data_IF_085185697434
#
_entry.id   IF_085185697434
#
_cell.length_a   1.000
_cell.length_b   1.000
_cell.length_c   1.000
_cell.angle_alpha   90.00
_cell.angle_beta   90.00
_cell.angle_gamma   90.00
#
_symmetry.space_group_name_H-M   'P 1'
#
loop_
_entity.id
_entity.type
_entity.pdbx_description
1 polymer ?
#
# COMPACT_ATOMS: atom_id res chain seq x y z
N UNK A 1 -17.42 -37.71 -11.84
CA UNK A 1 -15.58 -36.72 -11.04
C UNK A 1 -15.00 -36.04 -11.88
N UNK A 2 -15.38 -34.71 -10.99
CA UNK A 2 -14.73 -33.32 -11.28
C UNK A 2 -13.96 -33.22 -10.25
N UNK A 3 -12.62 -33.25 -10.43
CA UNK A 3 -11.48 -32.53 -9.68
C UNK A 3 -11.51 -30.89 -10.24
N UNK A 4 -12.00 -30.36 -9.16
CA UNK A 4 -12.31 -28.96 -9.25
C UNK A 4 -10.58 -29.14 -8.23
N UNK A 5 -9.59 -28.98 -8.88
CA UNK A 5 -8.33 -28.08 -8.36
C UNK A 5 -8.74 -26.80 -7.91
N UNK A 6 -9.19 -26.87 -6.49
CA UNK A 6 -8.99 -25.84 -5.74
C UNK A 6 -7.76 -25.35 -5.52
N UNK A 7 -7.05 -24.33 -6.03
CA UNK A 7 -6.10 -23.97 -5.86
C UNK A 7 -6.49 -22.85 -4.42
N UNK A 8 -5.46 -23.58 -3.32
CA UNK A 8 -5.67 -22.79 -2.67
C UNK A 8 -4.77 -21.69 -2.27
N UNK A 9 -5.49 -20.70 -2.47
CA UNK A 9 -4.56 -18.93 -2.40
C UNK A 9 -3.90 -19.47 -0.72
N UNK A 10 -2.77 -19.77 -0.77
CA UNK A 10 -1.95 -19.52 0.43
C UNK A 10 -1.22 -18.65 0.93
N UNK A 11 -0.51 -17.80 -0.22
CA UNK A 11 0.16 -16.53 -0.36
C UNK A 11 -0.52 -15.23 0.67
N UNK A 12 0.46 -15.02 2.04
CA UNK A 12 -0.05 -13.74 2.77
C UNK A 12 0.68 -12.80 2.15
N UNK A 13 0.19 -11.48 2.41
CA UNK A 13 0.73 -10.32 1.48
C UNK A 13 0.66 -9.19 2.82
N UNK A 14 1.40 -8.26 3.36
CA UNK A 14 1.06 -7.13 3.42
C UNK A 14 1.37 -6.03 2.01
N UNK A 15 0.17 -5.33 2.18
CA UNK A 15 -0.41 -4.33 1.68
C UNK A 15 0.28 -3.27 2.14
N UNK A 16 0.88 -2.09 1.35
CA UNK A 16 1.50 -1.81 2.05
C UNK A 16 0.56 0.04 1.26
N UNK A 17 0.41 1.41 2.08
CA UNK A 17 0.56 2.69 1.21
C UNK A 17 1.78 3.55 1.03
N UNK A 18 2.12 4.20 0.08
CA UNK A 18 3.17 4.81 -0.39
C UNK A 18 3.83 6.00 0.62
N UNK A 19 2.87 6.86 0.08
CA UNK A 19 2.99 8.37 0.80
C UNK A 19 2.40 8.11 2.21
N UNK A 20 3.29 8.73 3.66
CA UNK A 20 3.09 8.86 4.49
C UNK A 20 3.58 7.04 5.63
N UNK A 21 3.86 6.42 4.85
CA UNK A 21 3.81 4.87 5.24
C UNK A 21 5.30 4.28 4.99
N UNK A 22 5.56 4.50 3.61
CA UNK A 22 6.86 4.16 2.91
C UNK A 22 7.83 5.03 2.98
N UNK A 23 7.59 6.40 2.55
CA UNK A 23 7.82 7.57 2.29
C UNK A 23 7.59 8.66 2.88
N UNK A 24 8.19 9.57 3.38
CA UNK A 24 7.42 11.44 4.06
C UNK A 24 6.16 11.61 2.97
N UNK A 25 5.46 11.75 3.53
CA UNK A 25 4.53 12.73 3.02
C UNK A 25 5.02 13.74 2.57
N UNK A 26 4.63 14.39 1.12
CA UNK A 26 5.01 15.61 0.35
C UNK A 26 4.12 15.96 -0.40
N UNK A 27 2.77 15.64 -0.22
CA UNK A 27 1.78 16.27 -1.18
C UNK A 27 2.13 16.00 -2.66
N UNK A 28 1.57 15.08 -3.21
CA UNK A 28 1.82 14.88 -4.75
C UNK A 28 3.70 14.69 -5.68
N UNK A 29 3.94 13.74 -4.62
CA UNK A 29 5.55 13.63 -4.57
C UNK A 29 5.53 12.22 -5.90
N UNK A 30 6.32 13.19 -6.68
CA UNK A 30 6.84 12.00 -8.07
C UNK A 30 8.29 12.11 -8.47
N UNK A 31 8.43 13.30 -8.25
CA UNK A 31 10.12 13.73 -8.60
C UNK A 31 11.44 12.43 -7.56
N UNK A 32 11.98 11.69 -8.37
CA UNK A 32 12.67 10.61 -7.30
C UNK A 32 13.75 11.92 -6.47
N UNK A 33 14.15 13.16 -7.10
CA UNK A 33 15.32 13.32 -5.95
C UNK A 33 14.77 14.21 -4.91
N UNK A 34 13.20 14.53 -4.81
CA UNK A 34 12.61 14.84 -3.69
C UNK A 34 11.88 13.31 -2.70
N UNK A 35 12.42 12.38 -3.22
CA UNK A 35 11.74 11.23 -2.39
C UNK A 35 12.74 10.97 -0.99
N UNK A 36 12.40 10.58 -0.04
CA UNK A 36 12.95 10.37 0.97
C UNK A 36 11.92 8.96 2.06
N UNK A 37 12.40 8.11 2.02
CA UNK A 37 11.85 6.91 3.00
C UNK A 37 12.14 7.87 4.51
N UNK A 38 10.68 6.99 5.15
CA UNK A 38 10.45 6.95 6.83
C UNK A 38 11.63 6.26 6.93
N UNK A 39 12.24 6.77 8.47
CA UNK A 39 13.41 6.09 8.99
C UNK A 39 12.82 4.56 9.72
N UNK A 40 13.34 4.06 8.89
CA UNK A 40 13.42 2.11 8.90
C UNK A 40 12.14 1.74 8.10
N UNK A 41 11.53 2.37 7.32
CA UNK A 41 11.17 1.67 6.38
C UNK A 41 11.66 0.26 5.28
N UNK A 42 12.69 0.58 4.72
CA UNK A 42 13.33 -0.08 4.14
C UNK A 42 13.52 -1.36 4.93
N UNK A 43 14.19 -1.26 6.15
CA UNK A 43 14.44 -2.38 7.22
C UNK A 43 13.17 -3.20 7.23
N UNK A 44 11.76 -2.57 7.69
CA UNK A 44 10.59 -3.31 7.73
C UNK A 44 10.10 -3.77 6.97
N UNK A 45 9.80 -3.42 5.56
CA UNK A 45 9.89 -4.12 4.33
C UNK A 45 10.77 -5.23 4.40
N UNK A 46 11.96 -5.11 4.42
CA UNK A 46 12.91 -6.71 4.50
C UNK A 46 12.83 -7.45 5.39
N UNK A 47 12.42 -6.96 6.57
CA UNK A 47 11.44 -8.26 7.82
C UNK A 47 10.59 -8.66 7.36
N UNK A 48 9.34 -7.62 6.33
CA UNK A 48 8.41 -8.58 5.77
C UNK A 48 8.86 -9.75 4.93
N UNK A 49 9.51 -9.14 4.03
CA UNK A 49 10.04 -10.34 3.26
C UNK A 49 10.86 -11.56 3.71
N UNK A 50 11.39 -11.41 4.95
CA UNK A 50 12.32 -12.13 5.27
C UNK A 50 11.00 -13.30 6.11
N UNK A 51 10.16 -12.78 6.47
CA UNK A 51 8.91 -13.45 7.21
C UNK A 51 7.95 -14.29 6.55
N UNK A 52 8.06 -14.23 4.84
CA UNK A 52 7.74 -14.70 4.21
C UNK A 52 6.40 -14.43 3.58
N UNK A 53 6.26 -12.91 3.82
CA UNK A 53 4.80 -12.02 3.10
C UNK A 53 5.70 -11.85 2.04
N UNK A 54 4.24 -11.40 0.62
CA UNK A 54 4.59 -10.57 0.19
C UNK A 54 4.63 -9.59 0.03
N UNK A 55 5.13 -8.35 -0.16
CA UNK A 55 5.27 -7.14 0.01
C UNK A 55 4.56 -6.31 -1.58
N UNK A 56 3.15 -5.75 -0.85
CA UNK A 56 2.90 -5.15 -2.45
C UNK A 56 2.19 -3.21 -2.21
N UNK A 57 2.72 -2.79 -3.12
CA UNK A 57 2.17 -1.41 -2.62
C UNK A 57 0.96 -0.96 -3.66
N UNK A 58 0.05 -0.64 -2.56
CA UNK A 58 -1.35 -0.28 -3.18
C UNK A 58 -1.64 1.72 -3.05
N UNK A 59 -1.62 2.44 -4.14
CA UNK A 59 -1.70 4.18 -3.66
C UNK A 59 -2.34 4.78 -4.60
N UNK A 60 -2.80 6.08 -3.71
CA UNK A 60 -3.91 6.51 -4.57
C UNK A 60 -3.09 7.63 -5.30
N UNK A 61 -2.82 7.94 -6.38
CA UNK A 61 -2.11 8.65 -7.27
C UNK A 61 -2.65 9.29 -7.88
N UNK A 62 -3.49 10.31 -7.26
CA UNK A 62 -4.69 11.73 -7.92
C UNK A 62 -3.83 12.79 -7.91
N UNK A 63 -2.96 12.86 -8.46
CA UNK A 63 -1.69 14.20 -8.65
C UNK A 63 -1.77 13.75 -10.39
N UNK A 64 -1.83 12.62 -10.90
CA UNK A 64 -2.45 12.10 -12.39
C UNK A 64 -3.56 12.75 -12.71
N UNK A 65 -4.71 12.23 -12.06
CA UNK A 65 -6.01 13.57 -12.44
C UNK A 65 -6.03 14.48 -11.95
N UNK A 66 -5.07 15.05 -11.94
CA UNK A 66 -4.92 16.71 -11.54
C UNK A 66 -4.28 17.15 -12.45
N UNK A 67 -3.42 16.73 -13.27
CA UNK A 67 -2.20 17.19 -14.22
C UNK A 67 -1.45 17.23 -13.54
N UNK A 68 -0.75 17.12 -12.23
CA UNK A 68 0.42 17.37 -11.85
C UNK A 68 1.71 17.03 -11.98
N UNK A 69 1.16 15.66 -12.22
CA UNK A 69 2.28 14.90 -13.05
C UNK A 69 1.65 14.12 -13.46
N UNK A 70 2.34 12.82 -14.78
CA UNK A 70 2.08 11.59 -15.50
C UNK A 70 1.75 10.37 -14.62
N UNK A 71 1.25 9.35 -15.66
CA UNK A 71 1.54 7.98 -14.99
C UNK A 71 2.85 7.51 -15.31
N UNK A 72 3.69 8.16 -15.94
CA UNK A 72 5.13 7.77 -16.40
C UNK A 72 5.81 7.92 -15.33
N UNK A 73 5.54 9.10 -15.07
CA UNK A 73 6.53 9.84 -13.54
C UNK A 73 6.40 8.80 -12.34
N UNK A 74 4.75 8.45 -11.98
CA UNK A 74 4.61 7.59 -11.67
C UNK A 74 5.33 6.46 -11.19
N UNK A 75 5.50 5.84 -12.49
CA UNK A 75 6.60 4.63 -12.97
C UNK A 75 7.86 4.69 -12.69
N UNK A 76 7.91 6.51 -12.97
CA UNK A 76 9.82 6.36 -12.69
C UNK A 76 10.35 6.18 -11.28
N UNK A 77 9.21 7.08 -10.31
CA UNK A 77 9.56 6.98 -8.80
C UNK A 77 9.19 5.73 -8.23
N UNK A 78 8.13 4.83 -8.63
CA UNK A 78 8.55 3.47 -8.30
C UNK A 78 9.53 2.74 -8.48
N UNK A 79 10.25 2.81 -9.84
CA UNK A 79 11.38 2.43 -10.14
C UNK A 79 12.61 2.75 -8.98
N UNK A 80 12.55 3.82 -9.27
CA UNK A 80 13.64 4.49 -8.52
C UNK A 80 13.36 4.05 -6.51
N UNK A 81 12.60 3.78 -6.31
CA UNK A 81 11.81 3.43 -4.71
C UNK A 81 12.76 1.79 -5.11
N UNK A 82 11.64 0.96 -5.75
CA UNK A 82 12.88 -0.44 -5.95
C UNK A 82 13.83 -0.42 -5.85
N UNK A 83 14.60 0.55 -6.70
CA UNK A 83 16.34 0.31 -6.80
C UNK A 83 16.66 0.83 -5.37
N UNK A 84 16.33 1.89 -4.45
CA UNK A 84 17.08 1.88 -2.96
C UNK A 84 16.31 1.02 -2.24
N UNK A 85 15.42 0.07 -2.35
CA UNK A 85 14.85 -0.98 -1.71
C UNK A 85 15.82 -2.08 -1.99
N UNK A 86 16.52 -2.27 -3.08
CA UNK A 86 17.30 -3.44 -3.36
C UNK A 86 18.65 -2.88 -2.65
N UNK A 87 19.17 -1.63 -2.54
CA UNK A 87 20.44 -1.95 -1.80
C UNK A 87 20.42 -1.87 -0.25
N UNK A 88 19.27 -1.97 0.47
CA UNK A 88 18.74 -2.78 1.54
C UNK A 88 18.48 -4.02 2.02
N UNK A 89 18.40 -4.88 0.55
CA UNK A 89 18.10 -6.34 0.51
C UNK A 89 16.32 -6.12 0.73
N UNK A 90 15.78 -5.43 0.95
CA UNK A 90 14.45 -5.09 0.73
C UNK A 90 13.80 -5.26 -0.94
N UNK A 91 12.87 -5.76 -1.16
CA UNK A 91 11.81 -5.33 -2.10
C UNK A 91 10.14 -5.56 -2.43
N UNK A 92 9.65 -5.13 -3.76
CA UNK A 92 8.33 -5.01 -3.53
C UNK A 92 7.83 -6.25 -4.39
N UNK A 93 6.99 -7.63 -4.28
CA UNK A 93 6.53 -7.93 -5.46
C UNK A 93 5.70 -7.52 -6.15
N UNK A 94 4.73 -6.70 -5.94
CA UNK A 94 4.04 -6.02 -6.61
C UNK A 94 3.56 -4.55 -6.50
N UNK A 95 3.28 -3.34 -7.66
CA UNK A 95 3.06 -2.12 -7.31
C UNK A 95 1.82 -1.98 -8.29
N UNK A 96 0.83 -1.70 -7.11
CA UNK A 96 -0.95 -0.94 -7.79
C UNK A 96 -0.60 0.67 -7.76
N UNK A 97 -1.59 0.95 -8.29
CA UNK A 97 -2.24 2.55 -8.05
C UNK A 97 -2.93 3.25 -8.83
N UNK A 98 -3.71 3.86 -8.27
CA UNK A 98 -5.10 4.42 -8.48
C UNK A 98 -4.96 5.95 -9.36
N UNK A 99 -4.87 6.09 -10.91
CA UNK A 99 -4.44 7.56 -10.90
C UNK A 99 -5.74 8.38 -11.03
N UNK A 100 -6.98 8.05 -11.04
CA UNK A 100 -8.29 8.42 -10.86
C UNK A 100 -8.77 9.75 -9.45
N UNK A 101 -9.48 10.37 -9.97
CA UNK A 101 -10.48 11.30 -8.92
C UNK A 101 -11.26 11.93 -9.72
N UNK A 102 -12.51 11.57 -9.18
CA UNK A 102 -13.56 12.45 -9.79
C UNK A 102 -14.00 13.75 -10.52
N UNK A 103 -13.03 14.58 -9.57
CA UNK A 103 -12.81 16.39 -9.65
C UNK A 103 -11.86 16.30 -10.46
N UNK A 104 -11.34 15.20 -10.73
CA UNK A 104 -10.32 15.14 -12.22
C UNK A 104 -10.47 16.07 -13.55
N UNK A 105 -9.17 16.10 -14.37
CA UNK A 105 -9.44 16.20 -16.05
C UNK A 105 -9.00 14.74 -16.51
N UNK A 106 -9.82 14.63 -17.71
CA UNK A 106 -9.95 13.50 -18.67
C UNK A 106 -8.77 13.21 -18.91
N UNK A 107 -8.51 11.40 -18.97
CA UNK A 107 -9.47 10.64 -19.44
C UNK A 107 -9.57 10.09 -17.56
N UNK A 108 -9.01 10.88 -16.60
CA UNK A 108 -8.66 10.23 -15.17
C UNK A 108 -10.08 10.99 -14.61
N UNK A 109 -11.20 11.64 -15.21
CA UNK A 109 -12.37 12.00 -14.20
C UNK A 109 -13.13 11.01 -13.79
N UNK A 110 -12.78 9.87 -12.91
CA UNK A 110 -13.74 8.84 -12.73
C UNK A 110 -13.74 8.24 -11.51
N UNK A 111 -15.26 8.11 -11.14
CA UNK A 111 -15.54 7.38 -9.96
C UNK A 111 -15.46 5.56 -10.12
N UNK A 112 -13.54 5.38 -9.70
CA UNK A 112 -13.43 3.73 -10.30
C UNK A 112 -13.61 3.04 -9.31
N UNK A 113 -13.24 1.37 -9.34
CA UNK A 113 -13.35 0.90 -8.23
C UNK A 113 -12.08 0.66 -7.72
N UNK A 114 -10.82 1.28 -8.01
CA UNK A 114 -9.71 1.19 -7.94
C UNK A 114 -9.21 1.77 -6.63
N UNK A 115 -9.91 3.32 -6.49
CA UNK A 115 -9.02 4.52 -5.63
C UNK A 115 -9.58 3.69 -4.46
N UNK A 116 -8.81 3.65 -3.18
CA UNK A 116 -8.93 3.49 -1.80
C UNK A 116 -9.96 4.71 -1.43
N UNK A 117 -11.13 4.40 -0.54
CA UNK A 117 -11.34 3.22 0.13
C UNK A 117 -12.45 1.92 -0.52
N UNK A 118 -12.37 1.95 -1.64
CA UNK A 118 -12.52 1.06 -2.90
C UNK A 118 -11.82 -0.08 -2.62
N UNK A 119 -11.70 -1.36 -2.94
CA UNK A 119 -10.86 -2.76 -2.63
C UNK A 119 -10.21 -3.01 -4.38
N UNK A 120 -10.77 -2.27 -5.09
CA UNK A 120 -10.14 -3.01 -6.46
C UNK A 120 -8.66 -3.07 -6.67
N UNK A 121 -7.62 -2.41 -6.27
CA UNK A 121 -6.08 -2.97 -6.05
C UNK A 121 -6.13 -3.89 -5.19
N UNK A 122 -6.27 -4.10 -4.15
CA UNK A 122 -6.20 -5.13 -3.23
C UNK A 122 -6.83 -6.42 -4.02
N UNK A 123 -8.05 -6.77 -4.37
CA UNK A 123 -8.69 -7.41 -5.07
C UNK A 123 -7.51 -8.15 -6.54
N UNK A 124 -7.16 -7.17 -6.82
CA UNK A 124 -6.30 -7.58 -8.30
C UNK A 124 -4.82 -8.07 -7.62
N UNK A 125 -4.65 -7.40 -6.79
CA UNK A 125 -3.41 -7.83 -6.19
C UNK A 125 -3.75 -9.31 -5.91
N UNK A 126 -5.26 -9.98 -5.22
CA UNK A 126 -5.14 -10.83 -5.11
C UNK A 126 -5.57 -11.72 -6.31
N UNK A 127 -5.90 -11.82 -6.91
CA UNK A 127 -5.91 -12.23 -8.22
C UNK A 127 -4.58 -12.73 -8.90
N UNK A 128 -3.73 -11.91 -9.19
CA UNK A 128 -2.85 -11.95 -9.96
C UNK A 128 -1.42 -12.65 -9.06
N UNK A 129 -1.37 -12.58 -7.61
CA UNK A 129 -0.46 -13.13 -7.16
C UNK A 129 -0.81 -14.31 -6.33
N UNK A 130 -2.02 -14.81 -6.06
CA UNK A 130 -2.52 -15.72 -5.79
C UNK A 130 -2.75 -15.43 -4.22
N UNK A 131 -3.29 -14.19 -3.69
CA UNK A 131 -3.29 -13.70 -2.36
C UNK A 131 -4.45 -14.34 -1.88
N UNK A 132 -3.99 -14.60 -0.06
CA UNK A 132 -5.57 -14.88 0.49
C UNK A 132 -5.34 -13.63 1.51
N UNK A 133 -6.72 -12.44 1.12
CA UNK A 133 -6.72 -10.84 1.83
C UNK A 133 -7.14 -11.93 3.09
N UNK A 134 -7.94 -12.74 3.32
CA UNK A 134 -7.89 -12.72 5.11
C UNK A 134 -7.22 -12.95 5.83
N UNK A 135 -5.72 -13.62 5.28
CA UNK A 135 -4.72 -13.56 5.75
C UNK A 135 -3.68 -12.61 5.57
N UNK A 136 -4.53 -11.40 5.26
CA UNK A 136 -3.36 -10.75 5.05
C UNK A 136 -3.24 -9.18 5.55
N UNK A 137 -2.66 -8.38 5.45
CA UNK A 137 -2.23 -6.96 6.18
C UNK A 137 -2.44 -5.66 5.07
N UNK A 138 -3.12 -4.45 5.62
CA UNK A 138 -3.01 -3.52 5.02
C UNK A 138 -2.72 -2.47 5.79
N UNK A 139 -1.57 -1.93 5.51
CA UNK A 139 -0.60 -0.79 6.55
C UNK A 139 -0.57 0.68 5.76
N UNK A 140 -1.55 1.91 6.32
CA UNK A 140 -1.34 2.94 5.69
C UNK A 140 -1.62 3.91 6.57
N UNK A 141 -2.04 5.14 6.22
CA UNK A 141 -1.63 6.19 7.06
C UNK A 141 -2.91 7.34 6.89
N UNK A 142 -3.95 6.88 6.17
CA UNK A 142 -4.94 7.34 6.55
C UNK A 142 -6.36 6.32 6.25
N UNK A 143 -7.68 6.92 6.98
CA UNK A 143 -8.69 6.57 7.12
C UNK A 143 -9.35 5.20 6.04
N UNK A 144 -8.95 5.97 4.98
CA UNK A 144 -9.20 5.65 3.85
C UNK A 144 -8.37 4.07 2.89
N UNK A 145 -7.24 3.70 3.90
CA UNK A 145 -6.08 2.71 4.00
C UNK A 145 -7.09 1.26 4.90
N UNK A 146 -7.32 1.77 5.98
CA UNK A 146 -8.00 1.42 7.21
C UNK A 146 -9.16 0.89 7.04
N UNK A 147 -9.99 1.52 5.78
CA UNK A 147 -11.90 1.10 5.41
C UNK A 147 -11.30 -0.12 4.45
N UNK A 148 -10.37 0.45 3.08
CA UNK A 148 -9.91 -0.65 2.08
C UNK A 148 -9.50 -1.96 2.45
N UNK A 149 -8.56 -1.58 3.88
CA UNK A 149 -8.01 -3.21 3.85
C UNK A 149 -9.33 -3.84 4.82
N UNK A 150 -10.18 -3.23 5.71
CA UNK A 150 -11.32 -3.89 6.31
C UNK A 150 -12.22 -4.39 5.15
N UNK A 151 -12.40 -3.32 4.35
CA UNK A 151 -14.07 -4.03 2.97
C UNK A 151 -13.25 -5.17 2.42
N UNK A 152 -11.77 -5.19 2.37
CA UNK A 152 -11.02 -6.48 1.62
C UNK A 152 -11.30 -8.11 2.00
N UNK A 153 -11.14 -7.28 3.50
CA UNK A 153 -10.87 -8.70 4.51
C UNK A 153 -9.51 -9.29 5.02
N UNK A 154 -8.76 -7.77 4.44
CA UNK A 154 -7.34 -7.80 5.20
C UNK A 154 -7.31 -7.41 6.86
N UNK A 155 -6.54 -7.43 7.72
CA UNK A 155 -6.50 -7.20 8.69
C UNK A 155 -5.83 -5.47 9.10
N UNK A 156 -6.32 -4.32 9.23
CA UNK A 156 -5.62 -2.90 9.21
C UNK A 156 -4.57 -2.88 10.30
N UNK A 157 -3.65 -1.97 9.70
CA UNK A 157 -2.91 -1.11 10.40
C UNK A 157 -2.33 0.01 10.33
N UNK A 158 -2.98 1.00 11.33
CA UNK A 158 -2.62 2.58 10.74
C UNK A 158 -1.38 3.14 11.60
N UNK A 159 -0.60 3.30 10.33
CA UNK A 159 0.76 4.08 11.11
C UNK A 159 0.75 5.37 11.52
N UNK A 160 1.31 6.01 12.35
CA UNK A 160 1.24 7.27 12.93
C UNK A 160 2.18 8.58 11.93
N UNK A 161 2.91 8.37 11.27
CA UNK A 161 3.43 9.23 10.13
C UNK A 161 2.93 9.58 8.91
N UNK A 162 2.82 10.52 8.05
CA UNK A 162 1.92 11.05 7.21
C UNK A 162 1.05 11.50 7.93
N UNK A 163 -0.52 11.22 7.66
CA UNK A 163 -1.62 11.71 8.36
C UNK A 163 -1.87 11.24 9.47
N UNK A 164 -1.26 10.01 9.63
CA UNK A 164 -2.11 8.91 10.78
C UNK A 164 -2.05 9.26 11.67
N UNK A 165 -1.78 10.54 12.81
CA UNK A 165 -1.89 11.14 13.67
C UNK A 165 -2.93 11.82 13.65
N UNK A 166 -3.48 12.79 12.68
CA UNK A 166 -4.46 12.89 12.36
C UNK A 166 -5.84 12.35 12.79
N UNK A 167 -5.29 11.01 11.52
CA UNK A 167 -6.33 9.85 11.63
C UNK A 167 -7.32 9.01 12.26
N UNK A 168 -6.56 9.45 13.80
CA UNK A 168 -6.49 8.25 14.56
C UNK A 168 -7.73 8.43 15.03
N UNK A 169 -8.81 9.11 15.54
CA UNK A 169 -10.09 9.72 15.92
C UNK A 169 -10.96 9.47 14.62
N UNK A 170 -10.47 9.03 13.24
CA UNK A 170 -11.51 8.64 12.43
C UNK A 170 -11.37 7.34 11.95
N UNK A 171 -10.70 6.88 12.39
CA UNK A 171 -10.63 4.80 12.47
C UNK A 171 -11.05 4.04 13.92
N UNK A 172 -11.84 2.70 13.78
CA UNK A 172 -11.92 2.60 14.74
C UNK A 172 -10.88 2.49 16.10
N UNK A 173 -11.26 2.46 17.17
CA UNK A 173 -10.48 2.09 18.09
C UNK A 173 -9.94 0.68 18.35
N UNK A 174 -10.25 -0.59 17.39
CA UNK A 174 -9.68 -1.46 17.37
C UNK A 174 -8.76 -1.95 16.45
N UNK A 175 -8.61 -1.26 15.54
CA UNK A 175 -7.24 -1.20 14.58
C UNK A 175 -5.92 -1.07 15.43
N UNK A 176 -4.90 -1.41 14.90
CA UNK A 176 -3.81 -1.34 16.03
C UNK A 176 -2.91 0.13 15.29
N UNK A 177 -2.68 0.68 16.01
CA UNK A 177 -1.99 1.52 15.88
C UNK A 177 -0.36 1.78 15.78
N UNK A 178 0.37 2.09 14.85
CA UNK A 178 1.95 2.03 14.96
C UNK A 178 3.03 3.31 15.00
N UNK A 179 3.83 3.76 15.73
CA UNK A 179 4.54 4.74 15.41
C UNK A 179 5.18 4.98 14.10
N UNK A 180 5.38 4.15 13.08
CA UNK A 180 5.73 3.80 11.94
C UNK A 180 5.77 2.38 11.12
N UNK A 181 6.31 2.28 9.99
CA UNK A 181 6.27 0.64 9.74
C UNK A 181 6.89 0.10 10.55
N UNK A 182 8.19 -0.03 10.73
CA UNK A 182 9.21 -0.66 11.27
C UNK A 182 8.27 -1.11 12.77
N UNK A 183 7.45 -0.22 13.51
CA UNK A 183 6.72 -0.94 14.59
C UNK A 183 5.48 -1.65 14.22
N UNK A 184 5.03 -1.03 13.19
CA UNK A 184 3.51 -2.11 12.40
C UNK A 184 4.41 -3.59 11.37
N UNK A 185 5.64 -3.52 10.85
CA UNK A 185 6.58 -4.53 10.37
C UNK A 185 6.45 -5.93 11.82
N UNK A 186 7.16 -5.10 13.03
CA UNK A 186 7.35 -6.33 14.65
C UNK A 186 5.89 -6.64 14.79
N UNK A 187 4.80 -5.63 14.57
CA UNK A 187 3.61 -6.58 15.10
C UNK A 187 2.97 -7.66 14.28
N UNK A 188 3.40 -7.50 13.10
CA UNK A 188 2.63 -8.15 11.51
C UNK A 188 3.90 -9.45 11.53
N UNK A 189 4.90 -9.18 11.84
CA UNK A 189 6.19 -10.36 12.18
C UNK A 189 5.72 -11.65 13.49
N UNK A 190 5.43 -11.37 13.91
CA UNK A 190 4.85 -11.83 15.50
C UNK A 190 3.80 -12.56 15.55
N UNK A 191 2.82 -13.01 14.31
CA UNK A 191 1.79 -13.56 14.38
C UNK A 191 2.01 -14.75 13.63
#
# INVERSE_FOLDING_TARGET
MSNSNLFHTTKQAVFLDRDGTINVEKDYLYRPEEFEFIPGAAEAIRRLNQAGFLVVVITNQSGVARGYYTEQDVHHLHRHIGQLLSLSGAWVDAWYYCPHHPSGKTPYNLDCGCRKPRTGMLEQAARDLGIDLSRSWMVGDKQVDVEAGIAAGCRPVLVLTGYGADACSLVPATVPRCRDLAAAAELIAAV
#
